data_IF_210483491253
#
_entry.id   IF_210483491253
#
_cell.length_a   1.000
_cell.length_b   1.000
_cell.length_c   1.000
_cell.angle_alpha   90.00
_cell.angle_beta   90.00
_cell.angle_gamma   90.00
#
_symmetry.space_group_name_H-M   'P 1'
#
loop_
_entity.id
_entity.type
_entity.pdbx_description
1 polymer ?
#
# COMPACT_ATOMS: atom_id res chain seq x y z
N UNK A 1 -10.30 -4.71 -3.46
CA UNK A 1 -10.74 -4.11 -2.23
C UNK A 1 -12.10 -5.13 -1.90
N UNK A 2 -11.58 -5.79 -0.63
CA UNK A 2 -12.23 -7.06 0.33
C UNK A 2 -12.77 -7.84 -1.00
N UNK A 3 -13.75 -8.84 -0.37
CA UNK A 3 -14.00 -9.93 -0.89
C UNK A 3 -15.75 -9.85 -1.68
N UNK A 4 -15.15 -9.92 -3.12
CA UNK A 4 -16.25 -9.54 -4.06
C UNK A 4 -16.20 -9.42 -5.81
N UNK A 5 -16.64 -8.88 -6.40
CA UNK A 5 -16.21 -8.75 -7.60
C UNK A 5 -15.06 -8.27 -7.81
N UNK A 6 -13.98 -8.35 -8.53
CA UNK A 6 -12.65 -8.17 -8.99
C UNK A 6 -12.62 -6.78 -9.59
N UNK A 7 -13.37 -6.46 -10.69
CA UNK A 7 -13.62 -5.13 -11.32
C UNK A 7 -13.80 -3.93 -9.96
N UNK A 8 -14.92 -4.15 -9.68
CA UNK A 8 -15.35 -3.47 -8.71
C UNK A 8 -14.78 -3.01 -7.45
N UNK A 9 -13.41 -4.39 -7.14
CA UNK A 9 -12.57 -4.10 -6.04
C UNK A 9 -11.53 -3.36 -6.62
N UNK A 10 -11.14 -3.07 -8.15
CA UNK A 10 -9.97 -2.27 -8.61
C UNK A 10 -10.03 -0.96 -8.54
N UNK A 11 -11.76 -0.91 -9.15
CA UNK A 11 -12.43 0.86 -8.97
C UNK A 11 -12.14 0.91 -7.49
N UNK A 12 -12.70 0.29 -6.40
CA UNK A 12 -12.71 0.71 -5.11
C UNK A 12 -11.52 1.29 -4.57
N UNK A 13 -10.58 0.44 -4.87
CA UNK A 13 -9.24 0.28 -4.50
C UNK A 13 -8.03 1.66 -4.76
N UNK A 14 -8.35 2.06 -6.25
CA UNK A 14 -7.89 2.98 -7.03
C UNK A 14 -8.29 4.36 -6.14
N UNK A 15 -9.93 4.39 -5.97
CA UNK A 15 -10.90 5.33 -5.34
C UNK A 15 -10.49 5.90 -4.01
N UNK A 16 -10.37 4.97 -3.16
CA UNK A 16 -9.69 4.45 -1.95
C UNK A 16 -7.94 5.57 -1.91
N UNK A 17 -7.05 5.05 -2.55
CA UNK A 17 -6.14 6.09 -2.10
C UNK A 17 -6.01 7.22 -2.69
N UNK A 18 -6.58 7.21 -3.74
CA UNK A 18 -6.34 8.61 -4.53
C UNK A 18 -7.55 9.92 -3.42
N UNK A 19 -8.31 9.05 -2.68
CA UNK A 19 -9.62 9.96 -1.59
C UNK A 19 -8.13 10.15 -0.53
N UNK A 20 -7.94 8.72 -0.28
CA UNK A 20 -6.47 8.88 1.10
C UNK A 20 -5.62 9.88 1.61
N UNK A 21 -5.31 10.57 0.04
CA UNK A 21 -4.48 11.87 0.31
C UNK A 21 -4.69 13.01 0.38
N UNK A 22 -6.27 12.79 0.29
CA UNK A 22 -6.84 14.22 0.83
C UNK A 22 -7.86 14.12 1.55
N UNK A 23 -7.27 13.17 2.70
CA UNK A 23 -7.63 13.09 4.05
C UNK A 23 -6.92 13.50 5.23
N UNK A 24 -8.01 14.26 5.95
CA UNK A 24 -6.66 14.81 7.21
C UNK A 24 -7.50 14.53 8.86
N UNK A 25 -6.44 13.74 9.02
CA UNK A 25 -5.66 13.63 9.56
C UNK A 25 -4.40 12.53 8.62
N UNK A 26 -3.34 12.67 7.87
CA UNK A 26 -2.73 11.43 6.84
C UNK A 26 -2.67 10.11 7.78
N UNK A 27 -2.42 9.23 6.90
CA UNK A 27 -1.86 7.94 8.10
C UNK A 27 -0.52 8.08 8.26
N UNK A 28 0.11 7.44 9.19
CA UNK A 28 1.75 7.52 9.54
C UNK A 28 2.59 6.82 8.65
N UNK A 29 1.54 5.53 8.41
CA UNK A 29 2.46 4.23 7.39
C UNK A 29 0.97 3.52 6.64
N UNK A 30 1.69 3.32 5.64
CA UNK A 30 0.57 2.40 4.72
C UNK A 30 1.45 1.40 4.56
N UNK A 31 0.75 -0.42 4.88
CA UNK A 31 1.30 -1.39 4.35
C UNK A 31 0.44 -2.10 3.38
N UNK A 32 1.76 -3.06 2.33
CA UNK A 32 1.14 -3.70 1.28
C UNK A 32 1.61 -4.82 1.63
N UNK A 33 0.88 -5.84 1.70
CA UNK A 33 1.24 -7.57 1.71
C UNK A 33 0.21 -8.33 0.61
N UNK A 34 0.59 -9.27 0.68
CA UNK A 34 -0.24 -10.15 -0.50
C UNK A 34 -0.08 -9.55 -1.96
N UNK A 35 -1.30 -9.81 -2.13
CA UNK A 35 -1.82 -8.65 -4.04
C UNK A 35 -1.53 -7.44 -3.35
N UNK A 36 -1.95 -6.76 -2.46
CA UNK A 36 -1.44 -5.28 -2.28
C UNK A 36 -0.33 -4.70 -2.50
N UNK A 37 0.72 -5.67 -2.97
CA UNK A 37 2.39 -5.10 -3.28
C UNK A 37 2.53 -4.41 -4.81
N UNK A 38 1.15 -5.05 -5.51
CA UNK A 38 1.21 -4.67 -6.78
C UNK A 38 0.71 -3.16 -6.84
N UNK A 39 0.30 -2.57 -5.81
CA UNK A 39 -0.45 -0.89 -5.82
C UNK A 39 1.07 -0.18 -6.16
N UNK A 40 1.98 -0.44 -5.75
CA UNK A 40 3.06 -0.22 -5.08
C UNK A 40 3.75 -0.33 -6.66
N UNK A 41 3.75 -0.94 -7.09
CA UNK A 41 4.51 -1.35 -8.40
C UNK A 41 4.50 -0.37 -9.52
N UNK A 42 5.27 -0.76 -10.42
CA UNK A 42 4.61 0.10 -12.34
C UNK A 42 3.41 -0.95 -12.99
N UNK A 43 3.23 0.50 -13.40
CA UNK A 43 1.77 0.12 -14.32
C UNK A 43 0.72 0.51 -13.55
N UNK A 44 0.81 0.66 -12.20
CA UNK A 44 -0.38 0.77 -10.67
C UNK A 44 -0.79 1.71 -10.58
N UNK A 45 -2.23 2.08 -11.27
CA UNK A 45 -2.98 3.70 -11.47
C UNK A 45 -2.85 4.62 -10.08
N UNK A 46 -2.56 3.85 -9.05
CA UNK A 46 -2.58 4.50 -7.96
C UNK A 46 -0.87 5.33 -7.79
N UNK A 47 -0.10 4.89 -8.70
CA UNK A 47 1.38 5.11 -8.12
C UNK A 47 1.68 6.45 -7.64
N UNK A 48 0.70 7.32 -8.52
CA UNK A 48 1.20 8.54 -8.33
C UNK A 48 0.96 9.19 -7.33
N UNK A 49 -0.19 8.74 -6.77
CA UNK A 49 -0.76 9.27 -5.35
C UNK A 49 -0.19 8.70 -4.42
N UNK A 50 0.64 7.33 -4.24
CA UNK A 50 1.57 6.71 -3.42
C UNK A 50 2.59 7.85 -2.98
N UNK A 51 3.46 8.18 -4.59
CA UNK A 51 4.50 9.13 -4.51
C UNK A 51 3.94 9.98 -3.71
N UNK A 52 2.97 11.04 -3.56
CA UNK A 52 2.32 12.06 -3.31
C UNK A 52 2.60 12.11 -2.02
N UNK A 53 1.61 10.89 -1.30
CA UNK A 53 1.75 9.93 -0.08
C UNK A 53 2.65 10.37 0.71
N UNK A 54 3.83 9.63 0.10
CA UNK A 54 5.34 9.99 0.54
C UNK A 54 6.25 11.05 0.36
N UNK A 55 5.93 11.92 0.28
CA UNK A 55 6.25 13.30 -0.29
C UNK A 55 5.83 14.24 0.76
N UNK A 56 4.44 13.85 1.18
CA UNK A 56 4.47 14.02 2.76
C UNK A 56 4.58 13.80 4.25
N UNK A 57 5.58 12.72 3.69
CA UNK A 57 5.88 12.28 5.46
C UNK A 57 5.19 10.95 5.10
N UNK A 58 4.37 10.05 4.51
CA UNK A 58 3.62 8.68 4.87
C UNK A 58 4.41 7.72 4.31
N UNK A 59 4.99 7.35 5.16
CA UNK A 59 6.06 5.88 5.45
C UNK A 59 5.20 4.98 4.89
N UNK A 60 5.98 3.99 3.38
CA UNK A 60 5.36 2.76 3.30
C UNK A 60 6.19 1.40 3.33
N UNK A 61 5.97 0.57 3.93
CA UNK A 61 6.03 -0.53 3.90
C UNK A 61 5.31 -1.81 2.58
N UNK A 62 6.47 -2.32 1.98
CA UNK A 62 6.09 -3.36 0.99
C UNK A 62 6.03 -5.12 1.24
N UNK A 63 5.74 -5.91 1.44
CA UNK A 63 6.50 -7.34 2.04
C UNK A 63 7.01 -7.72 0.53
N UNK A 64 8.50 -7.97 1.01
CA UNK A 64 9.25 -8.47 -0.24
C UNK A 64 9.16 -10.17 -0.43
N UNK A 65 8.77 -10.83 0.19
CA UNK A 65 8.39 -12.53 0.42
C UNK A 65 6.97 -12.21 -0.57
N UNK A 66 5.94 -11.42 -0.93
CA UNK A 66 5.48 -11.07 -1.70
C UNK A 66 5.71 -10.52 -2.93
N UNK A 67 6.49 -9.60 -3.15
CA UNK A 67 6.99 -9.20 -4.57
C UNK A 67 8.04 -10.07 -5.02
N UNK A 68 8.47 -10.51 -4.03
CA UNK A 68 9.15 -12.00 -4.89
C UNK A 68 8.66 -13.29 -5.06
N UNK A 69 7.48 -13.72 -4.37
CA UNK A 69 6.49 -14.16 -5.19
C UNK A 69 6.01 -14.13 -6.16
N UNK A 70 5.46 -12.65 -6.94
CA UNK A 70 5.20 -12.18 -7.61
C UNK A 70 5.66 -11.85 -9.08
N UNK A 71 7.04 -11.94 -8.50
CA UNK A 71 8.18 -11.70 -9.72
C UNK A 71 8.48 -10.09 -10.08
N UNK A 72 8.03 -9.11 -8.64
CA UNK A 72 7.60 -7.85 -8.74
C UNK A 72 8.65 -6.77 -8.03
N UNK A 73 9.63 -7.36 -7.79
CA UNK A 73 11.01 -6.66 -6.80
C UNK A 73 11.29 -5.76 -7.29
N UNK A 74 11.82 -5.88 -9.04
CA UNK A 74 12.30 -4.59 -9.82
C UNK A 74 11.39 -3.80 -10.05
N UNK A 75 10.38 -3.76 -10.52
CA UNK A 75 9.56 -3.59 -10.27
C UNK A 75 9.03 -2.35 -9.59
N UNK A 76 9.06 -2.19 -8.43
CA UNK A 76 8.58 -1.30 -7.04
C UNK A 76 9.45 -0.29 -7.32
N UNK A 77 8.03 0.62 -7.07
CA UNK A 77 8.38 2.26 -7.69
C UNK A 77 7.52 3.22 -6.42
N UNK A 78 7.56 2.67 -5.63
CA UNK A 78 7.04 3.67 -4.56
C UNK A 78 6.94 2.90 -2.97
N UNK A 79 7.19 3.22 -2.11
CA UNK A 79 7.66 2.05 -0.37
C UNK A 79 9.22 1.66 -0.51
N UNK A 80 8.93 1.00 0.50
CA UNK A 80 10.67 0.14 0.98
C UNK A 80 10.06 -0.88 1.20
N UNK A 81 11.10 -2.06 0.15
CA UNK A 81 11.15 -3.25 0.58
C UNK A 81 10.92 -3.53 2.76
N UNK A 82 9.96 -4.60 2.69
CA UNK A 82 9.99 -5.00 4.43
C UNK A 82 10.24 -6.14 4.48
N UNK A 83 9.53 -6.98 5.61
CA UNK A 83 9.28 -8.22 5.71
C UNK A 83 7.69 -8.57 6.63
N UNK A 84 7.66 -9.41 7.13
CA UNK A 84 6.37 -9.68 8.18
C UNK A 84 6.58 -8.91 9.70
N UNK A 85 7.53 -9.72 10.12
CA UNK A 85 8.42 -8.90 11.33
C UNK A 85 7.64 -7.54 11.85
N UNK A 86 8.67 -6.46 10.58
CA UNK A 86 8.45 -5.13 10.71
C UNK A 86 7.18 -4.22 10.71
N UNK A 87 6.43 -5.24 9.56
CA UNK A 87 4.81 -5.14 9.53
C UNK A 87 4.06 -5.40 10.21
N UNK A 88 4.69 -6.69 11.45
CA UNK A 88 3.37 -6.97 12.81
C UNK A 88 4.10 -5.87 13.66
N UNK A 89 5.19 -5.28 14.06
CA UNK A 89 6.00 -4.32 14.86
C UNK A 89 5.04 -2.91 14.59
N UNK A 90 4.69 -2.45 13.37
CA UNK A 90 4.41 -1.55 13.33
C UNK A 90 2.43 -1.38 13.27
N UNK A 91 2.31 -2.25 12.84
CA UNK A 91 0.99 -2.35 13.80
C UNK A 91 0.32 -2.87 15.00
N UNK A 92 0.99 -3.45 15.31
CA UNK A 92 1.21 -3.67 17.13
C UNK A 92 1.76 -1.97 17.65
N UNK A 93 2.03 -1.32 17.09
CA UNK A 93 2.58 -0.18 17.56
C UNK A 93 1.66 1.58 17.44
N UNK A 94 0.71 1.02 16.55
CA UNK A 94 -0.47 1.54 15.53
C UNK A 94 -1.54 1.95 16.80
N UNK A 95 -1.69 3.30 17.09
CA UNK A 95 -3.18 3.95 18.00
C UNK A 95 -4.42 2.76 17.02
N UNK A 96 -4.16 2.95 15.97
CA UNK A 96 -5.47 2.86 15.01
C UNK A 96 -4.97 1.96 14.02
N UNK A 97 -5.55 1.05 13.42
CA UNK A 97 -5.31 0.45 12.33
C UNK A 97 -6.57 -0.22 11.36
N UNK A 98 -5.96 0.99 10.29
CA UNK A 98 -7.73 0.39 9.26
C UNK A 98 -7.33 -0.14 7.85
N UNK A 99 -8.82 -1.24 7.93
CA UNK A 99 -7.93 -2.07 6.66
C UNK A 99 -9.05 -2.10 5.76
N UNK A 100 -9.09 -1.30 4.44
CA UNK A 100 -9.97 -1.36 3.46
C UNK A 100 -10.41 -2.52 2.65
#
# INVERSE_FOLDING_TARGET
MGTGSEELGKILIQACINSLKETTPLPSCILFYNAGVTLACEDSPVLQALRELESRGVRMLVCGTCLDYYDLKPRLKAGRVSNMYDIMQTIASAGTVFTP
#
